data_IF_003232819866
#
_entry.id   IF_003232819866
#
_cell.length_a   1.000
_cell.length_b   1.000
_cell.length_c   1.000
_cell.angle_alpha   90.00
_cell.angle_beta   90.00
_cell.angle_gamma   90.00
#
_symmetry.space_group_name_H-M   'P 1'
#
loop_
_entity.id
_entity.type
_entity.pdbx_description
1 polymer ?
#
# COMPACT_ATOMS: atom_id res chain seq x y z
N UNK A 1 -8.56 3.73 11.70
CA UNK A 1 -7.74 5.17 11.39
C UNK A 1 -6.63 4.97 10.39
N UNK A 2 -6.01 4.37 10.69
CA UNK A 2 -4.57 4.30 10.60
C UNK A 2 -3.89 3.98 8.61
N UNK A 3 -5.17 2.84 8.41
CA UNK A 3 -5.14 2.28 7.02
C UNK A 3 -5.83 3.55 5.94
N UNK A 4 -6.88 3.98 6.71
CA UNK A 4 -7.46 5.16 5.88
C UNK A 4 -6.75 6.00 5.45
N UNK A 5 -5.60 6.82 6.79
CA UNK A 5 -4.96 8.31 6.23
C UNK A 5 -3.76 7.44 5.16
N UNK A 6 -3.15 6.37 5.58
CA UNK A 6 -2.27 5.67 4.75
C UNK A 6 -2.47 5.38 2.99
N UNK A 7 -4.15 5.05 3.12
CA UNK A 7 -3.89 4.91 1.56
C UNK A 7 -4.71 6.18 1.32
N UNK A 8 -5.25 7.24 1.63
CA UNK A 8 -5.57 9.05 1.17
C UNK A 8 -4.00 9.40 0.38
N UNK A 9 -3.14 9.22 1.39
CA UNK A 9 -1.67 9.52 1.36
C UNK A 9 -1.27 9.29 0.35
N UNK A 10 -0.84 7.83 -0.06
CA UNK A 10 -0.62 7.22 -0.70
C UNK A 10 -0.66 6.82 -1.98
N UNK A 11 -1.94 6.72 -1.92
CA UNK A 11 -3.12 6.30 -3.37
C UNK A 11 -3.03 7.90 -4.56
N UNK A 12 -3.36 8.98 -3.50
CA UNK A 12 -3.81 9.83 -4.08
C UNK A 12 -3.05 11.13 -4.47
N UNK A 13 -1.63 10.94 -3.37
CA UNK A 13 -1.00 12.09 -3.28
C UNK A 13 0.45 11.95 -4.12
N UNK A 14 0.95 10.23 -3.12
CA UNK A 14 2.20 9.98 -3.39
C UNK A 14 1.94 9.31 -5.34
N UNK A 15 1.40 8.08 -4.94
CA UNK A 15 0.94 7.85 -6.62
C UNK A 15 0.68 8.52 -7.47
N UNK A 16 -0.29 9.75 -7.58
CA UNK A 16 -0.18 10.61 -7.74
C UNK A 16 0.36 11.39 -8.85
N UNK A 17 1.19 11.89 -7.81
CA UNK A 17 2.73 12.51 -8.35
C UNK A 17 3.70 11.89 -9.32
N UNK A 18 4.12 10.36 -8.85
CA UNK A 18 4.55 9.44 -10.12
C UNK A 18 3.48 9.41 -11.24
N UNK A 19 2.40 8.96 -10.72
CA UNK A 19 1.33 9.05 -12.17
C UNK A 19 1.47 9.76 -13.33
N UNK A 20 1.25 11.46 -12.65
CA UNK A 20 1.50 12.32 -13.61
C UNK A 20 2.19 12.31 -14.06
N UNK A 21 3.96 11.74 -14.01
CA UNK A 21 4.75 12.02 -14.45
C UNK A 21 5.74 10.97 -15.05
N UNK A 22 4.85 9.41 -14.81
CA UNK A 22 5.53 7.74 -15.78
C UNK A 22 4.82 7.09 -15.46
N UNK A 23 4.63 6.01 -16.38
CA UNK A 23 4.08 4.87 -16.79
C UNK A 23 3.79 4.03 -15.49
N UNK A 24 2.21 3.62 -15.91
CA UNK A 24 1.55 2.41 -14.12
C UNK A 24 2.54 1.59 -13.54
N UNK A 25 3.41 1.03 -14.18
CA UNK A 25 4.58 0.16 -13.74
C UNK A 25 5.78 0.83 -13.01
N UNK A 26 6.12 1.76 -13.14
CA UNK A 26 7.34 2.79 -12.24
C UNK A 26 6.48 3.35 -11.24
N UNK A 27 5.20 4.10 -11.63
CA UNK A 27 4.82 4.53 -10.91
C UNK A 27 3.96 3.59 -9.46
N UNK A 28 3.60 2.70 -9.60
CA UNK A 28 3.09 1.93 -9.07
C UNK A 28 4.15 0.98 -8.15
N UNK A 29 5.50 0.86 -8.65
CA UNK A 29 6.23 0.04 -7.63
C UNK A 29 6.99 1.41 -6.68
N UNK A 30 6.91 2.61 -7.10
CA UNK A 30 7.84 3.73 -7.02
C UNK A 30 6.95 3.94 -5.51
N UNK A 31 5.73 4.23 -5.45
CA UNK A 31 4.75 4.36 -4.55
C UNK A 31 4.54 3.36 -3.53
N UNK A 32 4.51 1.92 -3.73
CA UNK A 32 5.09 0.97 -2.78
C UNK A 32 6.26 0.77 -2.24
N UNK A 33 7.13 0.83 -2.99
CA UNK A 33 8.17 0.77 -2.37
C UNK A 33 8.56 2.33 -1.11
N UNK A 34 7.95 3.72 -1.21
CA UNK A 34 8.03 4.28 -0.72
C UNK A 34 6.95 4.23 0.52
N UNK A 35 5.89 3.23 0.21
CA UNK A 35 5.07 3.09 1.41
C UNK A 35 6.07 1.73 2.16
N UNK A 36 6.38 0.89 1.89
CA UNK A 36 7.24 0.19 2.66
C UNK A 36 8.15 0.75 3.73
N UNK A 37 9.35 1.48 3.17
CA UNK A 37 10.20 2.51 3.57
C UNK A 37 10.09 2.89 4.63
N UNK A 38 8.94 3.79 4.60
CA UNK A 38 8.29 4.25 5.84
C UNK A 38 7.49 3.47 6.97
N UNK A 39 7.28 2.48 6.58
CA UNK A 39 6.54 1.46 7.55
C UNK A 39 7.76 0.87 8.88
N UNK A 40 7.25 1.07 9.95
CA UNK A 40 8.13 0.34 10.85
C UNK A 40 8.72 -1.12 11.00
N UNK A 41 8.37 -2.07 10.50
CA UNK A 41 8.44 -3.47 10.51
C UNK A 41 9.90 -3.73 10.17
N UNK A 42 10.60 -3.20 9.96
CA UNK A 42 11.86 -3.34 9.82
C UNK A 42 12.07 -4.19 8.09
N UNK A 43 13.46 -3.64 7.96
CA UNK A 43 14.23 -3.68 6.39
C UNK A 43 13.68 -5.44 6.05
N UNK A 44 13.53 -6.35 6.90
CA UNK A 44 13.19 -7.73 6.31
C UNK A 44 11.43 -7.46 6.12
N UNK A 45 10.70 -6.74 6.15
CA UNK A 45 9.26 -6.36 5.77
C UNK A 45 9.40 -5.63 4.34
N UNK A 46 10.07 -5.02 4.12
CA UNK A 46 10.49 -3.92 2.63
C UNK A 46 9.89 -4.61 1.58
N UNK A 47 10.25 -5.74 1.23
CA UNK A 47 9.80 -6.75 -0.16
C UNK A 47 8.16 -6.93 0.08
N UNK A 48 8.05 -7.68 1.05
CA UNK A 48 6.64 -8.05 1.24
C UNK A 48 5.64 -6.39 1.28
N UNK A 49 5.93 -5.59 1.82
CA UNK A 49 5.32 -4.42 1.68
C UNK A 49 5.33 -3.47 0.73
N UNK A 50 6.49 -3.73 -0.07
CA UNK A 50 6.33 -3.22 -1.48
C UNK A 50 5.34 -4.02 -2.70
N UNK A 51 5.41 -4.96 -2.15
CA UNK A 51 4.57 -5.95 -3.31
C UNK A 51 3.08 -5.50 -2.87
N UNK A 52 2.86 -5.18 -1.60
CA UNK A 52 1.09 -4.81 -0.63
C UNK A 52 1.07 -3.59 -1.62
N UNK A 53 1.77 -2.58 -1.57
CA UNK A 53 2.00 -0.80 -2.03
C UNK A 53 1.40 -0.82 -3.17
N UNK A 54 2.45 -1.50 -4.04
CA UNK A 54 2.53 -1.85 -5.48
C UNK A 54 0.60 -2.35 -5.87
N UNK A 55 0.65 -3.48 -5.63
CA UNK A 55 -0.69 -4.08 -5.61
C UNK A 55 -1.95 -3.19 -5.25
N UNK A 56 -2.09 -2.18 -3.72
CA UNK A 56 -2.91 -0.98 -3.44
C UNK A 56 -2.89 0.24 -4.23
N UNK A 57 -1.67 0.50 -5.13
CA UNK A 57 -1.70 1.34 -6.00
C UNK A 57 -1.92 0.96 -7.56
N UNK A 58 -1.79 -0.06 -7.85
CA UNK A 58 -2.99 -0.62 -9.27
C UNK A 58 -4.44 -0.94 -8.73
N UNK A 59 -4.82 -1.31 -7.76
CA UNK A 59 -5.84 -1.24 -7.25
C UNK A 59 -6.85 -0.42 -7.64
N UNK A 60 -5.88 0.80 -6.98
CA UNK A 60 -6.35 2.43 -7.00
C UNK A 60 -6.27 3.46 -8.94
N UNK A 61 -5.51 2.63 -9.57
CA UNK A 61 -5.81 3.00 -11.04
C UNK A 61 -7.24 2.63 -11.73
N UNK A 62 -7.25 1.12 -11.47
CA UNK A 62 -8.45 0.80 -11.75
C UNK A 62 -9.59 1.17 -11.07
N UNK A 63 -9.60 1.99 -9.83
CA UNK A 63 -10.91 1.99 -9.17
C UNK A 63 -11.11 3.70 -9.35
N UNK A 64 -12.39 4.24 -9.06
CA UNK A 64 -12.25 5.97 -9.27
C UNK A 64 -12.64 6.41 -7.49
N UNK A 65 -12.39 5.29 -6.56
CA UNK A 65 -12.47 6.05 -5.17
C UNK A 65 -11.21 5.04 -4.56
N UNK A 66 -10.90 5.52 -3.58
CA UNK A 66 -9.98 4.86 -2.79
C UNK A 66 -10.35 4.20 -1.47
N UNK A 67 -11.82 3.50 -1.97
CA UNK A 67 -12.05 2.73 -0.58
C UNK A 67 -11.86 1.34 -1.17
N UNK A 68 -11.46 0.79 -2.37
CA UNK A 68 -11.20 -0.40 -2.31
C UNK A 68 -9.80 -0.99 -1.57
N UNK A 69 -8.90 0.33 -2.15
CA UNK A 69 -7.36 -0.22 -1.20
C UNK A 69 -7.94 0.13 0.33
N UNK A 70 -8.55 0.95 0.63
CA UNK A 70 -8.19 0.88 2.36
C UNK A 70 -9.11 -0.08 2.60
N UNK A 71 -9.78 -0.70 2.06
CA UNK A 71 -10.81 -2.22 2.72
C UNK A 71 -9.90 -3.37 2.37
N UNK A 72 -8.93 -3.33 0.77
CA UNK A 72 -7.93 -4.24 0.79
C UNK A 72 -6.35 -4.52 2.29
N UNK A 73 -6.18 -2.99 2.59
CA UNK A 73 -5.00 -3.09 3.25
C UNK A 73 -5.68 -2.99 4.47
N UNK A 74 -6.93 -3.02 5.11
CA UNK A 74 -7.34 -3.43 6.52
C UNK A 74 -7.98 -4.80 6.49
N UNK A 75 -8.08 -5.73 5.72
CA UNK A 75 -8.36 -6.94 5.25
C UNK A 75 -7.21 -7.66 5.80
N UNK A 76 -5.76 -7.21 5.09
CA UNK A 76 -4.09 -7.45 4.81
C UNK A 76 -4.15 -7.62 6.26
N UNK A 77 -3.69 -6.13 6.68
CA UNK A 77 -3.43 -5.99 7.98
C UNK A 77 -4.39 -6.92 9.07
N UNK A 78 -5.16 -7.03 9.04
CA UNK A 78 -6.49 -8.08 9.92
C UNK A 78 -5.77 -9.19 10.13
N UNK A 79 -5.50 -9.99 8.83
CA UNK A 79 -5.46 -11.26 8.85
C UNK A 79 -3.80 -11.20 9.18
N UNK A 80 -2.97 -10.64 8.68
CA UNK A 80 -1.75 -10.61 9.06
C UNK A 80 -1.23 -10.98 10.92
N UNK A 81 -2.23 -9.67 11.85
CA UNK A 81 -2.19 -10.00 12.90
C UNK A 81 -3.03 -10.79 13.99
N UNK A 82 -4.01 -11.31 13.05
CA UNK A 82 -4.59 -12.50 13.35
C UNK A 82 -3.78 -13.61 13.43
N UNK A 83 -3.14 -14.10 12.50
CA UNK A 83 -1.98 -15.25 12.30
C UNK A 83 -1.11 -14.67 13.50
N UNK A 84 -0.59 -13.63 13.26
CA UNK A 84 0.65 -13.82 13.89
C UNK A 84 0.05 -13.77 15.66
N UNK A 85 -1.00 -13.47 15.88
CA UNK A 85 -1.87 -13.96 17.33
C UNK A 85 -1.84 -15.37 17.57
N UNK A 86 -1.76 -16.04 16.55
CA UNK A 86 -2.07 -17.45 16.61
C UNK A 86 -0.77 -18.11 16.61
N UNK A 87 0.04 -17.75 16.09
CA UNK A 87 0.92 -18.39 16.15
C UNK A 87 2.88 -17.99 16.75
N UNK A 88 2.84 -16.61 17.64
CA UNK A 88 3.22 -16.41 18.53
C UNK A 88 2.57 -16.56 19.97
#
# INVERSE_FOLDING_TARGET
>A
VVPIAEEVIFRNFVYGFFRFRFGLGFSAFASGLFFAVLHPQGLMAVPALTVLGTGLAILREHRPSVLAPIVTHMVVNGFTLSLMNILL
#
